data_IF_898236691997
#
_entry.id   IF_898236691997
#
_cell.length_a   1.000
_cell.length_b   1.000
_cell.length_c   1.000
_cell.angle_alpha   90.00
_cell.angle_beta   90.00
_cell.angle_gamma   90.00
#
_symmetry.space_group_name_H-M   'P 1'
#
loop_
_entity.id
_entity.type
_entity.pdbx_description
1 polymer ?
#
# COMPACT_ATOMS: atom_id res chain seq x y z
N UNK A 1 -13.83 36.49 25.31
CA UNK A 1 -13.94 35.22 25.08
C UNK A 1 -13.89 35.25 24.24
N UNK A 2 -12.60 34.34 23.53
CA UNK A 2 -11.79 34.37 22.63
C UNK A 2 -11.79 32.54 22.01
N UNK A 3 -12.94 32.47 20.93
CA UNK A 3 -13.09 31.47 20.51
C UNK A 3 -12.07 30.75 19.89
N UNK A 4 -11.04 29.89 20.24
CA UNK A 4 -10.28 28.88 19.56
C UNK A 4 -10.74 28.25 18.35
N UNK A 5 -10.46 28.62 17.42
CA UNK A 5 -11.10 27.43 15.91
C UNK A 5 -9.92 26.55 16.11
N UNK A 6 -10.00 25.20 16.70
CA UNK A 6 -9.02 24.11 16.20
C UNK A 6 -9.43 23.71 14.64
N UNK A 7 -8.48 23.99 13.84
CA UNK A 7 -8.42 23.98 12.70
C UNK A 7 -7.47 22.43 12.25
N UNK A 8 -8.32 20.98 12.30
CA UNK A 8 -7.98 20.00 12.36
C UNK A 8 -7.33 20.20 10.82
N UNK A 9 -6.43 20.02 10.59
CA UNK A 9 -5.85 19.80 9.13
C UNK A 9 -6.06 18.48 9.20
N UNK A 10 -6.56 17.27 8.51
CA UNK A 10 -6.52 16.38 7.94
C UNK A 10 -5.66 16.24 7.06
N UNK A 11 -4.75 15.63 7.15
CA UNK A 11 -3.31 15.18 6.42
C UNK A 11 -4.21 14.09 5.81
N UNK A 12 -4.65 13.86 4.14
CA UNK A 12 -5.35 12.70 3.66
C UNK A 12 -3.73 12.33 2.95
N UNK A 13 -3.00 11.37 3.43
CA UNK A 13 -1.92 11.00 3.06
C UNK A 13 -2.29 9.71 2.19
N UNK A 14 -2.00 10.00 0.75
CA UNK A 14 -1.89 9.21 -0.33
C UNK A 14 -1.15 7.74 -0.07
N UNK A 15 -0.78 6.65 0.09
CA UNK A 15 -0.31 5.55 -0.11
C UNK A 15 0.16 5.30 -1.57
N UNK A 16 -0.04 5.86 -2.40
CA UNK A 16 0.72 5.47 -4.21
C UNK A 16 1.62 6.75 -4.10
N UNK A 17 1.43 7.86 -3.33
CA UNK A 17 2.41 8.91 -3.78
C UNK A 17 4.07 8.37 -3.50
N UNK A 18 4.62 8.40 -4.73
CA UNK A 18 6.11 8.61 -5.08
C UNK A 18 6.69 7.23 -4.73
N UNK A 19 5.55 6.41 -5.12
CA UNK A 19 6.13 4.96 -5.00
C UNK A 19 5.94 4.33 -6.58
N UNK A 20 6.74 3.41 -6.87
CA UNK A 20 6.19 2.98 -8.17
C UNK A 20 4.44 1.89 -8.73
N UNK A 21 4.63 2.39 -9.44
CA UNK A 21 3.65 1.08 -10.06
C UNK A 21 3.28 -0.19 -9.63
N UNK A 22 2.36 -0.79 -8.97
CA UNK A 22 2.50 -1.96 -8.38
C UNK A 22 1.07 -2.13 -7.32
N UNK A 23 1.13 -3.41 -7.00
CA UNK A 23 0.35 -3.60 -5.50
C UNK A 23 0.67 -3.79 -4.80
N UNK A 24 0.31 -3.39 -3.52
CA UNK A 24 1.36 -3.04 -2.24
C UNK A 24 -0.36 -4.07 -1.01
N UNK A 25 0.61 -4.54 -0.31
CA UNK A 25 -0.29 -5.65 0.89
C UNK A 25 -0.23 -3.88 2.01
N UNK A 26 -0.84 -3.79 2.34
CA UNK A 26 -1.41 -2.73 3.88
C UNK A 26 -0.72 -3.67 4.69
N UNK A 27 -1.21 -5.19 4.92
CA UNK A 27 -1.46 -6.05 5.62
C UNK A 27 -1.61 -7.68 5.68
N UNK A 28 -1.87 -8.44 5.96
CA UNK A 28 -2.17 -9.70 5.32
C UNK A 28 -3.15 -10.05 4.39
N UNK A 29 -4.29 -9.42 4.53
CA UNK A 29 -5.41 -9.59 4.38
C UNK A 29 -5.97 -8.33 3.46
N UNK A 30 -4.96 -7.13 2.90
CA UNK A 30 -5.71 -6.02 2.09
C UNK A 30 -4.11 -5.39 1.79
N UNK A 31 -4.39 -4.98 0.54
CA UNK A 31 -3.66 -4.22 -0.24
C UNK A 31 -4.18 -3.01 -1.29
N UNK A 32 -3.09 -2.31 -1.62
CA UNK A 32 -3.24 -0.94 -2.79
C UNK A 32 -3.12 -1.60 -3.84
N UNK A 33 -3.94 -1.14 -4.87
CA UNK A 33 -3.07 -1.27 -6.53
C UNK A 33 -2.63 0.53 -6.48
N UNK A 34 -1.34 0.81 -6.71
CA UNK A 34 -0.98 2.03 -7.46
C UNK A 34 -0.64 2.37 -9.08
N UNK A 35 -1.30 2.93 -9.48
CA UNK A 35 -1.48 2.57 -10.78
C UNK A 35 -0.57 3.87 -11.51
N UNK A 36 0.36 4.33 -10.77
CA UNK A 36 1.02 5.90 -10.95
C UNK A 36 0.38 6.96 -10.53
N UNK A 37 -0.43 6.95 -10.05
CA UNK A 37 -1.34 8.05 -9.56
C UNK A 37 -1.11 8.22 -8.20
N UNK A 38 -1.91 9.75 -7.68
CA UNK A 38 -1.46 9.53 -6.33
C UNK A 38 -2.98 9.11 -5.62
N UNK A 39 -3.88 7.98 -6.63
CA UNK A 39 -4.88 7.77 -5.83
C UNK A 39 -4.77 6.18 -5.61
N UNK A 40 -5.63 5.74 -4.06
CA UNK A 40 -5.20 4.21 -3.79
C UNK A 40 -6.68 3.85 -3.26
N UNK A 41 -7.30 3.14 -3.37
CA UNK A 41 -8.64 2.38 -2.83
C UNK A 41 -7.95 0.96 -2.11
N UNK A 42 -7.98 1.32 -0.64
CA UNK A 42 -7.50 -0.40 -0.26
C UNK A 42 -8.44 -1.49 -1.04
N UNK A 43 -8.13 -2.53 -0.58
CA UNK A 43 -9.09 -3.66 -1.01
C UNK A 43 -8.37 -4.78 -0.39
N UNK A 44 -9.62 -6.08 -0.24
CA UNK A 44 -9.49 -6.79 0.79
C UNK A 44 -9.64 -8.36 0.30
N UNK A 45 -8.22 -9.06 -0.08
CA UNK A 45 -7.82 -10.37 -0.23
C UNK A 45 -9.66 -11.24 0.07
N UNK A 46 -9.69 -12.05 -0.96
CA UNK A 46 -10.90 -12.86 -0.95
C UNK A 46 -10.74 -14.04 -0.31
N UNK A 47 -11.97 -14.84 0.17
CA UNK A 47 -11.58 -15.76 0.80
C UNK A 47 -10.45 -16.28 1.96
N UNK A 48 -9.92 -17.42 1.86
CA UNK A 48 -8.88 -18.12 2.26
C UNK A 48 -7.05 -17.55 1.95
N UNK A 49 -7.65 -16.43 0.90
CA UNK A 49 -6.27 -15.78 -0.13
C UNK A 49 -6.01 -14.83 1.22
N UNK A 50 -4.18 -14.54 0.97
CA UNK A 50 -3.31 -13.58 2.00
C UNK A 50 -2.65 -13.10 1.07
N UNK A 51 -2.43 -11.89 1.63
CA UNK A 51 -1.49 -10.95 1.00
C UNK A 51 -0.43 -11.11 1.50
N UNK A 52 0.99 -11.31 0.79
CA UNK A 52 2.05 -12.17 1.43
C UNK A 52 3.50 -11.07 1.37
N UNK A 53 3.57 -10.36 0.44
CA UNK A 53 4.78 -9.19 -0.03
C UNK A 53 3.94 -8.09 0.28
N UNK A 54 5.60 -7.08 0.23
CA UNK A 54 4.98 -5.27 0.56
C UNK A 54 4.74 -4.98 -0.73
N UNK A 55 5.06 -5.31 -1.97
CA UNK A 55 5.13 -4.95 -2.84
C UNK A 55 5.31 -6.38 -3.92
N UNK A 56 4.26 -6.27 -4.92
CA UNK A 56 4.46 -7.28 -6.36
C UNK A 56 3.65 -6.11 -8.09
N UNK A 57 4.34 -7.14 -8.90
CA UNK A 57 3.54 -6.64 -10.17
C UNK A 57 2.04 -7.41 -10.27
N UNK A 58 1.59 -8.29 -9.62
CA UNK A 58 0.46 -8.94 -10.13
C UNK A 58 -0.35 -9.56 -9.00
N UNK A 59 -1.58 -9.52 -8.75
CA UNK A 59 -2.17 -10.21 -8.11
C UNK A 59 -1.62 -10.56 -6.57
N UNK A 60 -1.93 -9.40 -5.47
CA UNK A 60 -0.93 -10.03 -4.19
C UNK A 60 -1.87 -11.11 -3.49
N UNK A 61 -2.85 -11.54 -3.59
CA UNK A 61 -3.64 -12.34 -3.39
C UNK A 61 -3.62 -13.69 -3.36
N UNK A 62 -2.72 -14.58 -2.76
CA UNK A 62 -2.70 -15.91 -3.12
C UNK A 62 -3.12 -16.74 -2.24
N UNK A 63 -2.97 -18.26 -2.20
CA UNK A 63 -3.11 -19.10 -0.93
C UNK A 63 -1.95 -18.43 0.18
N UNK A 64 -1.77 -19.07 1.30
CA UNK A 64 -0.97 -19.28 2.33
C UNK A 64 0.30 -20.09 1.88
N UNK A 65 0.11 -21.01 0.75
CA UNK A 65 0.99 -21.96 0.24
C UNK A 65 1.55 -21.50 -0.86
N UNK A 66 0.91 -20.71 -1.67
CA UNK A 66 1.77 -20.55 -2.67
C UNK A 66 2.78 -19.43 -2.64
N UNK A 67 3.97 -19.28 -3.17
CA UNK A 67 4.94 -18.40 -3.50
C UNK A 67 4.84 -17.33 -4.47
N UNK A 68 5.40 -16.26 -4.44
CA UNK A 68 5.25 -15.38 -5.14
C UNK A 68 6.52 -14.61 -5.64
N UNK A 69 6.99 -15.03 -7.16
CA UNK A 69 8.26 -14.98 -7.79
C UNK A 69 8.26 -13.52 -7.24
N UNK A 70 7.82 -12.27 -7.42
CA UNK A 70 8.02 -11.08 -7.94
C UNK A 70 7.67 -10.14 -6.59
N UNK A 71 8.11 -10.86 -5.89
CA UNK A 71 7.85 -10.89 -4.38
C UNK A 71 8.98 -9.48 -3.77
N UNK A 72 8.67 -8.59 -3.55
CA UNK A 72 9.70 -7.13 -2.73
C UNK A 72 9.11 -6.86 -1.04
N UNK A 73 9.93 -7.33 -0.42
CA UNK A 73 9.30 -6.50 1.34
C UNK A 73 8.35 -7.41 1.67
N UNK A 74 7.87 -7.02 3.10
CA UNK A 74 6.85 -7.41 3.46
C UNK A 74 5.39 -6.72 3.64
N UNK A 75 4.23 -7.44 3.79
CA UNK A 75 3.11 -6.55 4.09
C UNK A 75 3.13 -5.14 5.44
N UNK A 76 2.29 -3.80 4.58
CA UNK A 76 2.85 -2.93 5.54
C UNK A 76 4.02 -2.27 5.32
N UNK A 77 5.07 -2.60 4.79
CA UNK A 77 6.11 -1.46 4.21
C UNK A 77 6.03 -0.01 3.62
N UNK A 78 4.66 -0.33 2.62
CA UNK A 78 4.68 0.54 2.14
C UNK A 78 4.07 1.62 3.28
N UNK A 79 3.67 1.52 4.63
CA UNK A 79 3.21 2.34 5.49
C UNK A 79 4.68 2.75 6.30
N UNK A 80 5.08 1.81 6.64
CA UNK A 80 6.32 1.99 8.08
C UNK A 80 7.50 2.57 7.11
N UNK A 81 7.60 2.35 5.96
CA UNK A 81 9.31 2.44 5.05
C UNK A 81 8.91 2.48 4.07
N UNK A 82 8.07 3.48 3.44
CA UNK A 82 7.61 3.65 2.31
C UNK A 82 9.10 4.34 1.65
N UNK A 83 9.87 4.68 1.48
CA UNK A 83 10.84 4.90 1.11
C UNK A 83 11.84 3.68 0.69
N UNK A 84 11.70 2.39 0.45
CA UNK A 84 12.60 1.39 0.16
C UNK A 84 11.47 1.06 -1.18
N UNK A 85 10.04 1.46 -1.54
CA UNK A 85 9.18 1.44 -2.77
C UNK A 85 9.42 2.98 -3.86
N UNK A 86 10.40 4.38 -2.81
CA UNK A 86 10.39 5.07 -4.09
C UNK A 86 11.58 5.17 -5.21
N UNK A 87 10.05 4.85 -6.51
CA UNK A 87 11.40 5.18 -7.89
C UNK A 87 10.98 6.61 -8.29
N UNK A 88 12.27 6.90 -8.68
CA UNK A 88 12.76 8.07 -9.01
C UNK A 88 11.62 8.35 -10.26
N UNK A 89 10.26 9.60 -9.32
CA UNK A 89 9.79 10.21 -10.92
C UNK A 89 10.17 11.54 -11.77
N UNK A 90 11.54 10.78 -12.43
CA UNK A 90 11.92 11.66 -13.05
C UNK A 90 11.30 11.89 -14.59
#
# INVERSE_FOLDING_TARGET
>A
MTLIIFLIISLSFSLCTNVKKGFYCLDRSKFVWCSGTNQSMAITCFKETVCKCGKTKYNPCVFSFQELDDCEGLPGDIINEPSKFYENYK
#
